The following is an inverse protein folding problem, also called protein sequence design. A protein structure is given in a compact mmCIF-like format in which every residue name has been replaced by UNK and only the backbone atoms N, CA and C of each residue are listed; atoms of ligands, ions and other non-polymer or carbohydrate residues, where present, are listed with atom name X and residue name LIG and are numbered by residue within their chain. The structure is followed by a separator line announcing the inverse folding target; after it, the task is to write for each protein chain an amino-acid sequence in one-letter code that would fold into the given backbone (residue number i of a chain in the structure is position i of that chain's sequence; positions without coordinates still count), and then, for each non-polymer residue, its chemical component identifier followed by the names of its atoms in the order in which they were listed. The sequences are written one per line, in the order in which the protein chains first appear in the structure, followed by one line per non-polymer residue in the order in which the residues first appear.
data_IF_243891446822
#
_entry.id   IF_243891446822
#
_cell.length_a   1.000
_cell.length_b   1.000
_cell.length_c   1.000
_cell.angle_alpha   90.00
_cell.angle_beta   90.00
_cell.angle_gamma   90.00
#
_symmetry.space_group_name_H-M   'P 1'
#
loop_
_entity.id
_entity.type
_entity.pdbx_description
1 polymer ?
#
# COMPACT_ATOMS: atom_id res chain seq x y z
N UNK A 1 20.72 -17.82 4.66
CA UNK A 1 21.57 -17.72 5.79
C UNK A 1 22.96 -16.80 5.67
N UNK A 2 23.55 -16.71 4.68
CA UNK A 2 24.37 -15.82 4.15
C UNK A 2 23.62 -14.27 4.30
N UNK A 3 22.67 -14.19 3.66
CA UNK A 3 21.78 -12.97 3.54
C UNK A 3 21.65 -12.12 4.97
N UNK A 4 21.30 -12.83 5.96
CA UNK A 4 20.65 -12.98 7.30
C UNK A 4 22.28 -12.68 8.11
N UNK A 5 23.40 -13.21 7.60
CA UNK A 5 24.86 -12.89 8.31
C UNK A 5 24.85 -11.34 7.77
N UNK A 6 25.25 -11.26 6.64
CA UNK A 6 25.62 -9.83 6.13
C UNK A 6 24.63 -9.06 6.96
N UNK A 7 23.31 -8.96 6.95
CA UNK A 7 22.38 -7.65 7.64
C UNK A 7 22.98 -7.85 8.93
N UNK A 8 23.04 -8.94 9.61
CA UNK A 8 23.56 -8.73 11.19
C UNK A 8 24.87 -7.94 11.44
N UNK A 9 25.99 -7.97 10.79
CA UNK A 9 26.90 -8.05 10.35
C UNK A 9 26.78 -6.41 10.19
N UNK A 10 26.18 -5.52 9.24
CA UNK A 10 25.83 -4.33 8.59
C UNK A 10 25.44 -3.60 9.85
N UNK A 11 24.12 -4.37 11.01
CA UNK A 11 23.76 -4.17 11.84
C UNK A 11 24.88 -3.73 13.04
N UNK A 12 25.77 -4.44 13.54
CA UNK A 12 26.62 -4.07 14.08
C UNK A 12 27.47 -2.63 14.39
N UNK A 13 27.59 -2.44 12.91
CA UNK A 13 28.35 -1.15 12.91
C UNK A 13 26.81 0.02 12.29
N UNK A 14 25.75 0.10 12.17
CA UNK A 14 24.92 0.99 11.76
C UNK A 14 23.37 0.44 12.48
N UNK A 15 23.50 1.23 13.25
CA UNK A 15 21.94 1.39 13.95
C UNK A 15 20.65 1.85 13.37
N UNK A 16 19.76 1.11 12.72
CA UNK A 16 18.91 2.11 12.20
C UNK A 16 17.88 2.96 12.75
N UNK A 17 17.97 3.85 12.37
CA UNK A 17 17.44 5.76 13.00
C UNK A 17 15.86 5.65 12.91
N UNK A 18 15.27 5.74 13.58
CA UNK A 18 13.64 5.62 13.75
C UNK A 18 13.48 7.01 13.17
N UNK A 19 13.17 7.51 11.92
CA UNK A 19 13.12 9.08 12.12
C UNK A 19 12.10 9.48 12.76
N UNK A 20 11.88 10.71 13.38
CA UNK A 20 10.18 11.06 14.32
C UNK A 20 9.17 11.84 12.82
N UNK A 21 8.20 11.34 12.87
CA UNK A 21 7.69 11.83 12.03
C UNK A 21 6.79 13.84 12.71
N UNK A 22 7.16 13.99 11.20
CA UNK A 22 6.44 15.62 11.18
C UNK A 22 5.44 16.23 12.00
N UNK A 23 5.15 17.47 12.56
CA UNK A 23 3.91 17.52 12.69
C UNK A 23 2.81 17.37 12.40
N UNK A 24 1.50 17.06 12.38
CA UNK A 24 0.25 17.04 11.01
C UNK A 24 0.04 18.03 10.09
N UNK A 25 0.64 19.36 10.57
CA UNK A 25 0.78 20.79 9.58
C UNK A 25 1.45 20.54 9.12
N UNK A 26 2.76 19.98 8.83
CA UNK A 26 4.05 19.51 7.95
C UNK A 26 4.06 18.21 7.33
N UNK A 27 3.06 17.44 7.78
CA UNK A 27 2.66 15.96 6.97
C UNK A 27 2.62 16.37 5.17
N UNK A 28 3.13 15.52 4.45
CA UNK A 28 3.19 16.15 3.05
C UNK A 28 1.75 15.71 2.73
N UNK A 29 1.31 15.64 1.88
CA UNK A 29 0.09 15.57 0.34
C UNK A 29 0.13 14.04 0.18
N UNK A 30 -0.65 12.83 0.47
CA UNK A 30 -0.51 11.60 -0.11
C UNK A 30 -1.83 11.44 -1.34
N UNK A 31 -1.43 10.47 -1.83
CA UNK A 31 -2.43 9.75 -2.78
C UNK A 31 -2.21 8.39 -2.41
N UNK A 32 -3.16 7.92 -2.30
CA UNK A 32 -3.42 6.45 -2.02
C UNK A 32 -4.12 5.91 -3.29
N UNK A 33 -3.38 5.64 -4.43
CA UNK A 33 -3.78 4.73 -5.66
C UNK A 33 -4.44 3.71 -5.41
N UNK A 34 -5.42 3.30 -6.02
CA UNK A 34 -6.24 1.88 -6.16
C UNK A 34 -6.63 2.03 -7.39
N UNK A 35 -6.11 0.27 -8.01
CA UNK A 35 -6.96 0.14 -9.19
C UNK A 35 -7.79 -1.28 -8.87
N UNK A 36 -8.61 -0.97 -9.62
CA UNK A 36 -9.94 -2.43 -9.70
C UNK A 36 -10.57 -2.59 -11.13
N UNK A 37 -10.55 -3.55 -10.92
CA UNK A 37 -11.49 -4.82 -12.18
C UNK A 37 -12.20 -5.79 -11.72
N UNK A 38 -13.64 -5.56 -11.28
CA UNK A 38 -14.50 -6.37 -10.89
C UNK A 38 -14.48 -6.64 -9.34
N UNK A 39 -14.14 -5.41 -8.32
CA UNK A 39 -13.82 -5.48 -6.80
C UNK A 39 -15.34 -5.36 -6.17
N UNK A 40 -16.60 -5.49 -6.87
CA UNK A 40 -17.74 -4.89 -6.00
C UNK A 40 -18.08 -5.50 -4.33
N UNK A 41 -17.43 -6.08 -4.53
CA UNK A 41 -17.75 -7.54 -2.86
C UNK A 41 -17.34 -6.47 -1.86
N UNK A 42 -15.48 -5.39 -2.17
CA UNK A 42 -14.71 -5.19 -1.62
C UNK A 42 -14.81 -3.54 -1.07
N UNK A 43 -15.16 -3.30 -2.51
CA UNK A 43 -15.45 -1.41 -2.35
C UNK A 43 -15.66 -1.10 -1.04
N UNK A 44 -16.64 -1.00 -0.59
CA UNK A 44 -17.20 -0.73 0.16
C UNK A 44 -16.60 -0.95 1.80
N UNK A 45 -15.87 -1.93 2.31
CA UNK A 45 -14.66 -2.42 2.98
C UNK A 45 -13.80 -1.12 2.91
N UNK A 46 -13.03 -1.73 1.67
CA UNK A 46 -12.06 -0.86 1.32
C UNK A 46 -11.69 0.93 1.55
N UNK A 47 -13.68 1.67 1.19
CA UNK A 47 -13.18 2.84 1.45
C UNK A 47 -13.34 3.10 2.85
N UNK A 48 -14.07 1.92 3.81
CA UNK A 48 -14.12 2.27 5.36
C UNK A 48 -12.86 2.36 5.69
N UNK A 49 -12.01 1.07 5.23
CA UNK A 49 -10.57 1.15 5.65
C UNK A 49 -9.76 2.33 5.26
N UNK A 50 -10.02 3.02 4.35
CA UNK A 50 -9.23 3.87 3.58
C UNK A 50 -9.23 5.47 4.94
N UNK A 51 -10.85 5.14 5.39
CA UNK A 51 -11.30 6.56 5.93
C UNK A 51 -10.88 6.41 7.01
N UNK A 52 -10.76 5.29 7.82
CA UNK A 52 -10.02 4.73 9.15
C UNK A 52 -9.23 4.97 9.18
N UNK A 53 -8.03 5.24 8.31
CA UNK A 53 -6.62 5.67 8.72
C UNK A 53 -6.16 6.78 9.52
N UNK A 54 -4.88 6.42 10.16
CA UNK A 54 -4.55 7.61 11.16
C UNK A 54 -4.03 8.80 10.07
N UNK A 55 -4.48 9.38 9.45
CA UNK A 55 -4.05 10.61 8.54
C UNK A 55 -4.44 12.02 8.33
N UNK A 56 -4.66 13.33 8.22
CA UNK A 56 -5.13 14.08 8.65
C UNK A 56 -6.12 13.91 6.57
N UNK A 57 -7.69 13.99 6.67
CA UNK A 57 -8.47 13.94 5.84
C UNK A 57 -8.02 14.51 4.51
N UNK A 58 -7.46 16.23 4.66
CA UNK A 58 -7.32 17.09 4.06
C UNK A 58 -6.19 17.08 3.09
N UNK A 59 -5.10 16.05 3.84
CA UNK A 59 -4.22 15.99 3.11
C UNK A 59 -4.33 13.95 2.15
N UNK A 60 -5.01 13.60 2.53
CA UNK A 60 -4.76 12.20 1.93
C UNK A 60 -5.80 12.20 0.98
N UNK A 61 -5.77 11.99 -0.53
CA UNK A 61 -6.35 11.85 -1.88
C UNK A 61 -6.60 10.32 -1.96
N UNK A 62 -7.94 9.95 -2.36
CA UNK A 62 -8.31 8.59 -2.50
C UNK A 62 -8.62 8.68 -4.09
N UNK A 63 -7.55 7.85 -4.73
CA UNK A 63 -8.19 7.94 -6.19
C UNK A 63 -8.32 6.30 -6.32
N UNK A 64 -9.10 6.04 -7.25
CA UNK A 64 -9.76 4.85 -7.92
C UNK A 64 -9.30 4.70 -9.19
N UNK A 65 -8.52 3.91 -9.80
CA UNK A 65 -9.12 3.52 -11.38
C UNK A 65 -9.60 2.43 -11.80
N UNK A 66 -10.75 2.32 -12.27
CA UNK A 66 -11.25 1.40 -12.54
C UNK A 66 -10.91 0.94 -14.24
N UNK A 67 -11.15 -0.33 -14.39
CA UNK A 67 -10.47 -0.37 -15.73
C UNK A 67 -11.13 -1.84 -16.86
N UNK A 68 -12.21 -1.52 -17.05
CA UNK A 68 -13.47 -1.95 -17.64
C UNK A 68 -14.11 -2.86 -17.14
N UNK A 69 -14.36 -2.75 -15.57
CA UNK A 69 -15.52 -2.99 -14.66
C UNK A 69 -16.44 -3.30 -15.22
N UNK A 70 -17.27 -4.59 -15.37
CA UNK A 70 -18.70 -4.52 -15.94
C UNK A 70 -19.97 -5.36 -14.70
N UNK A 71 -19.33 -4.99 -13.34
CA UNK A 71 -19.87 -5.82 -12.17
C UNK A 71 -20.86 -4.30 -11.67
N UNK A 72 -20.81 -4.46 -10.37
CA UNK A 72 -21.37 -3.25 -9.51
C UNK A 72 -20.20 -2.15 -8.85
N UNK A 73 -18.97 -2.34 -9.15
CA UNK A 73 -17.78 -1.64 -8.91
C UNK A 73 -18.09 0.05 -8.85
N UNK A 74 -18.32 0.19 -9.77
CA UNK A 74 -18.29 1.39 -10.44
C UNK A 74 -19.55 2.41 -9.71
N UNK A 75 -20.90 1.82 -9.72
CA UNK A 75 -21.66 1.94 -9.16
C UNK A 75 -22.12 2.32 -7.93
N UNK A 76 -20.75 1.30 -6.96
CA UNK A 76 -20.45 1.19 -5.41
C UNK A 76 -19.74 2.89 -5.02
N UNK A 77 -18.80 2.51 -6.29
CA UNK A 77 -17.72 3.94 -5.89
C UNK A 77 -18.18 5.13 -5.74
N UNK A 78 -19.74 5.52 -6.59
CA UNK A 78 -20.40 6.83 -6.57
C UNK A 78 -20.91 7.26 -5.47
N UNK A 79 -21.20 5.97 -4.69
CA UNK A 79 -21.93 6.29 -2.83
C UNK A 79 -20.64 6.68 -2.21
N UNK A 80 -19.34 6.91 -2.35
CA UNK A 80 -18.14 7.41 -1.92
C UNK A 80 -17.77 8.82 -2.60
N UNK A 81 -18.23 10.06 -2.33
CA UNK A 81 -17.52 11.05 -2.49
C UNK A 81 -16.43 11.73 -2.45
N UNK A 82 -15.92 10.88 -1.55
CA UNK A 82 -14.18 10.98 -1.21
C UNK A 82 -13.35 10.19 -1.98
N UNK A 83 -13.75 9.75 -2.92
CA UNK A 83 -13.04 9.23 -3.44
C UNK A 83 -13.01 9.77 -5.33
N UNK A 84 -11.87 9.80 -5.85
CA UNK A 84 -11.86 10.34 -7.05
C UNK A 84 -11.77 8.99 -8.25
N UNK A 85 -12.68 9.19 -9.09
CA UNK A 85 -12.98 7.77 -9.63
C UNK A 85 -12.41 7.84 -10.85
N UNK A 86 -11.57 7.20 -11.57
CA UNK A 86 -11.33 7.51 -12.91
C UNK A 86 -11.79 6.30 -13.81
N UNK A 87 -12.43 6.22 -14.51
CA UNK A 87 -13.23 5.17 -14.76
C UNK A 87 -12.83 5.00 -16.63
N UNK A 88 -12.52 3.28 -17.14
CA UNK A 88 -12.72 3.31 -18.42
C UNK A 88 -13.73 2.04 -18.45
N UNK A 89 -14.03 2.35 -19.52
CA UNK A 89 -14.73 1.15 -20.04
C UNK A 89 -14.28 0.02 -21.04
N UNK A 90 -13.33 0.37 -21.66
CA UNK A 90 -12.59 -0.48 -22.02
C UNK A 90 -11.37 -1.30 -21.46
N UNK A 91 -10.92 -2.30 -20.74
CA UNK A 91 -10.37 -3.55 -20.31
C UNK A 91 -9.03 -3.47 -21.12
N UNK A 92 -7.68 -2.64 -20.54
CA UNK A 92 -6.22 -2.47 -20.93
C UNK A 92 -5.74 -3.17 -20.08
N UNK A 93 -5.66 -3.44 -19.01
CA UNK A 93 -5.20 -4.68 -17.82
C UNK A 93 -4.31 -3.34 -16.70
N UNK A 94 -3.86 -4.10 -15.77
CA UNK A 94 -3.58 -3.15 -14.72
C UNK A 94 -2.59 -2.21 -14.96
N UNK A 95 -1.55 -2.39 -15.84
CA UNK A 95 -0.18 -1.25 -15.93
C UNK A 95 -0.71 0.11 -16.47
N UNK A 96 -1.96 -0.18 -18.15
CA UNK A 96 -2.91 0.86 -18.46
C UNK A 96 -3.08 1.65 -17.61
N UNK A 97 -4.37 1.17 -16.74
CA UNK A 97 -4.85 1.69 -15.60
C UNK A 97 -3.90 2.52 -14.68
N UNK A 98 -3.00 1.91 -14.32
CA UNK A 98 -2.12 3.04 -13.07
C UNK A 98 -1.37 3.83 -14.46
N UNK A 99 -1.19 3.98 -15.36
CA UNK A 99 -0.65 5.28 -16.91
C UNK A 99 -1.41 5.85 -16.30
N UNK A 100 -3.08 5.86 -16.41
CA UNK A 100 -4.02 6.39 -16.99
C UNK A 100 -4.38 7.50 -15.59
N UNK A 101 -4.43 6.57 -14.21
CA UNK A 101 -4.81 7.42 -12.73
C UNK A 101 -3.46 8.17 -12.39
N UNK A 102 -2.91 7.77 -12.71
CA UNK A 102 -1.02 8.59 -12.62
C UNK A 102 -0.86 10.13 -13.02
N UNK A 103 -1.91 9.99 -13.88
CA UNK A 103 -1.95 11.74 -14.55
C UNK A 103 -2.99 12.86 -13.67
N UNK A 104 -4.08 11.99 -12.72
CA UNK A 104 -4.83 12.47 -11.41
C UNK A 104 -4.04 12.39 -10.68
N UNK A 105 -2.65 12.48 -10.45
CA UNK A 105 -1.68 12.44 -8.85
C UNK A 105 -0.95 13.80 -9.45
N UNK A 106 -1.16 14.33 -8.25
CA UNK A 106 -0.60 15.93 -8.15
C UNK A 106 -0.16 16.36 -6.45
N UNK A 107 0.05 14.40 -5.80
CA UNK A 107 0.76 15.10 -4.69
C UNK A 107 2.44 14.33 -4.76
N UNK A 108 3.47 14.94 -3.40
CA UNK A 108 4.22 14.40 -3.54
C UNK A 108 4.73 12.72 -3.13
N UNK A 109 4.04 12.18 -2.68
CA UNK A 109 4.02 11.11 -2.29
C UNK A 109 2.92 10.11 -2.69
N UNK A 110 3.53 8.95 -3.35
CA UNK A 110 1.62 7.71 -4.30
C UNK A 110 2.17 6.40 -3.24
N UNK A 111 1.07 6.22 -2.46
CA UNK A 111 0.88 4.80 -2.11
C UNK A 111 0.12 3.88 -2.89
N UNK A 112 0.36 3.17 -3.72
CA UNK A 112 -0.34 2.13 -4.40
C UNK A 112 -0.80 0.71 -3.73
N UNK A 113 -2.20 0.35 -3.90
CA UNK A 113 -2.92 -0.27 -2.82
C UNK A 113 -3.70 -1.27 -3.65
N UNK A 114 -3.74 -2.84 -3.54
CA UNK A 114 -5.18 -3.50 -4.47
C UNK A 114 -5.99 -3.12 -3.95
N UNK A 115 -7.21 -3.39 -4.24
CA UNK A 115 -8.90 -3.02 -3.94
C UNK A 115 -8.92 -3.96 -2.74
N UNK A 116 -8.48 -5.28 -3.01
CA UNK A 116 -8.92 -6.49 -1.64
C UNK A 116 -7.54 -6.46 -0.98
N UNK A 117 -6.74 -5.17 -0.63
CA UNK A 117 -5.81 -5.05 0.72
C UNK A 117 -6.36 -3.96 1.42
N UNK A 118 -6.54 -4.62 2.78
CA UNK A 118 -6.74 -3.88 3.48
C UNK A 118 -5.60 -3.25 4.36
N UNK A 119 -5.39 -1.84 4.81
CA UNK A 119 -4.09 -1.22 5.41
C UNK A 119 -4.32 -1.16 7.11
N UNK A 120 -3.05 -1.24 7.82
CA UNK A 120 -3.10 -0.92 8.92
C UNK A 120 -3.62 0.45 9.35
N UNK A 121 -4.30 0.89 10.84
CA UNK A 121 -4.61 2.61 10.85
C UNK A 121 -3.01 2.98 10.38
N UNK A 122 -1.84 3.17 10.87
CA UNK A 122 -0.88 3.50 10.84
C UNK A 122 0.03 3.85 9.51
N UNK A 123 -0.31 2.54 8.43
CA UNK A 123 0.21 2.24 7.50
C UNK A 123 0.98 3.81 6.52
N UNK A 124 -0.02 4.75 6.49
CA UNK A 124 0.48 6.09 5.89
C UNK A 124 1.11 6.80 6.49
N UNK A 125 1.13 6.86 7.80
CA UNK A 125 2.06 8.06 8.64
C UNK A 125 3.48 7.00 8.57
N UNK A 126 3.82 5.73 8.82
CA UNK A 126 4.83 5.11 9.23
C UNK A 126 5.80 5.05 7.46
N UNK A 127 4.78 5.06 6.18
CA UNK A 127 5.22 5.48 5.02
C UNK A 127 5.91 6.39 5.40
N UNK A 128 5.03 7.71 5.31
CA UNK A 128 5.94 8.86 5.48
C UNK A 128 7.30 9.08 6.67
N UNK A 129 7.19 8.43 7.13
CA UNK A 129 8.38 8.54 8.39
C UNK A 129 9.25 8.19 7.69
N UNK A 130 9.38 6.47 6.57
CA UNK A 130 10.51 6.10 6.21
C UNK A 130 10.66 7.18 4.87
N UNK A 131 10.09 7.85 4.67
CA UNK A 131 10.55 9.47 3.53
C UNK A 131 11.10 10.31 3.98
N UNK A 132 11.30 10.60 5.39
CA UNK A 132 11.78 11.62 6.33
C UNK A 132 13.71 11.05 5.99
N UNK A 133 14.08 10.15 5.77
CA UNK A 133 15.22 9.73 5.40
C UNK A 133 15.33 10.60 3.66
N UNK A 134 16.13 11.34 3.31
CA UNK A 134 16.45 11.68 1.57
C UNK A 134 16.74 10.60 0.63
N UNK A 135 17.31 9.68 1.29
CA UNK A 135 17.91 8.78 0.56
C UNK A 135 16.68 7.02 0.19
N UNK A 136 16.15 7.67 0.47
CA UNK A 136 14.32 6.61 0.49
C UNK A 136 13.92 7.01 -0.88
N UNK A 137 13.84 6.43 -1.86
CA UNK A 137 13.14 6.64 -2.82
C UNK A 137 11.76 5.80 -3.03
N UNK A 138 11.35 4.58 -2.10
CA UNK A 138 10.67 3.84 -2.12
C UNK A 138 10.33 3.19 -0.69
N UNK A 139 9.09 2.40 -0.71
CA UNK A 139 8.80 2.14 0.47
C UNK A 139 7.86 0.67 0.42
N UNK A 140 8.61 -0.77 0.54
CA UNK A 140 7.07 -1.56 0.21
C UNK A 140 6.35 -2.11 1.69
N UNK A 141 5.01 -1.63 1.63
CA UNK A 141 4.15 -2.71 2.68
C UNK A 141 4.77 -4.10 2.91
N UNK A 142 4.48 -4.69 4.24
CA UNK A 142 4.28 -6.12 4.13
C UNK A 142 3.04 -6.68 4.32
N UNK A 143 2.67 -7.41 3.13
CA UNK A 143 1.69 -8.34 2.96
C UNK A 143 1.44 -9.51 3.87
N UNK A 144 -0.01 -9.20 4.75
CA UNK A 144 -0.12 -10.24 5.62
C UNK A 144 -1.06 -10.85 5.20
N UNK A 145 -1.62 -12.22 4.92
CA UNK A 145 -2.75 -13.34 5.39
C UNK A 145 -3.41 -12.84 6.23
N UNK A 146 -4.26 -12.55 6.50
CA UNK A 146 -5.58 -12.69 7.73
C UNK A 146 -5.98 -14.30 7.50
N UNK A 147 -5.24 -15.21 8.22
CA UNK A 147 -5.72 -16.48 8.39
C UNK A 147 -7.22 -16.84 8.90
N UNK A 148 -8.55 -16.85 8.54
CA UNK A 148 -9.33 -17.17 8.97
C UNK A 148 -9.20 -18.67 9.49
N UNK A 149 -10.07 -18.81 10.70
CA UNK A 149 -10.13 -19.89 11.14
C UNK A 149 -10.83 -21.79 10.80
N UNK A 150 -11.14 -21.20 9.43
CA UNK A 150 -11.85 -22.43 8.93
C UNK A 150 -11.11 -22.58 7.82
N UNK A 151 -9.86 -21.97 7.42
CA UNK A 151 -9.19 -22.69 5.95
C UNK A 151 -8.10 -23.72 6.33
N UNK A 152 -8.14 -25.05 6.28
CA UNK A 152 -7.62 -26.05 6.68
C UNK A 152 -6.32 -25.97 5.81
N UNK A 153 -5.46 -27.02 6.15
CA UNK A 153 -4.37 -27.07 5.73
C UNK A 153 -3.59 -26.53 4.25
N UNK A 154 -4.65 -26.07 3.23
CA UNK A 154 -4.09 -24.61 2.12
C UNK A 154 -3.86 -23.85 2.79
N UNK A 155 -4.16 -23.25 3.44
CA UNK A 155 -4.04 -21.87 3.91
C UNK A 155 -2.10 -22.11 4.85
N UNK A 156 -1.89 -23.15 5.35
CA UNK A 156 -0.78 -23.00 6.12
C UNK A 156 0.88 -23.50 5.20
N UNK A 157 0.21 -23.62 3.98
CA UNK A 157 1.76 -23.31 3.07
C UNK A 157 1.60 -21.94 2.40
N UNK A 158 0.69 -21.22 2.31
CA UNK A 158 0.77 -20.22 1.36
C UNK A 158 1.07 -18.96 2.77
N UNK A 159 0.71 -18.76 3.70
CA UNK A 159 1.06 -18.41 4.73
C UNK A 159 2.93 -18.35 5.02
N UNK A 160 3.43 -19.72 4.97
CA UNK A 160 4.56 -19.99 5.34
C UNK A 160 5.38 -19.03 3.67
N UNK A 161 5.22 -19.67 2.82
CA UNK A 161 5.32 -18.64 1.37
C UNK A 161 6.04 -17.38 1.88
N UNK A 162 4.54 -16.74 1.82
CA UNK A 162 4.62 -14.90 2.16
C UNK A 162 5.27 -14.85 3.13
N UNK A 163 5.61 -15.18 4.40
CA UNK A 163 6.55 -15.31 5.73
C UNK A 163 7.82 -14.99 5.23
N UNK A 164 7.70 -16.01 4.45
CA UNK A 164 9.50 -16.22 3.84
C UNK A 164 9.64 -15.19 2.69
N UNK A 165 8.78 -14.82 1.76
CA UNK A 165 9.14 -13.53 0.82
C UNK A 165 9.50 -12.41 1.47
N UNK A 166 8.17 -12.18 2.39
CA UNK A 166 8.28 -10.78 3.29
C UNK A 166 9.71 -10.45 4.18
N UNK A 167 10.28 -11.99 4.89
CA UNK A 167 11.79 -11.98 5.27
C UNK A 167 12.98 -11.89 4.36
N UNK A 168 12.74 -12.23 3.08
CA UNK A 168 13.56 -12.44 1.97
C UNK A 168 13.73 -10.56 1.81
N UNK A 169 12.40 -10.04 1.26
CA UNK A 169 12.44 -8.46 1.07
C UNK A 169 12.84 -7.52 2.00
N UNK A 170 12.43 -7.74 3.69
CA UNK A 170 13.30 -6.85 4.66
C UNK A 170 14.65 -7.37 4.64
N UNK A 171 15.12 -8.65 4.33
CA UNK A 171 16.87 -8.59 4.58
C UNK A 171 17.37 -7.69 3.41
N UNK A 172 16.73 -8.00 2.23
CA UNK A 172 17.67 -7.13 0.89
C UNK A 172 17.32 -5.43 1.43
N UNK A 173 15.94 -4.79 1.29
CA UNK A 173 16.04 -3.56 2.02
C UNK A 173 17.40 -3.06 2.87
N UNK A 174 17.42 -3.97 3.97
CA UNK A 174 18.24 -3.45 5.00
C UNK A 174 19.89 -3.68 4.55
N UNK A 175 20.01 -4.56 3.52
CA UNK A 175 21.04 -4.71 2.87
C UNK A 175 21.78 -3.49 1.81
N UNK A 176 21.00 -3.36 0.84
CA UNK A 176 20.85 -2.42 0.05
C UNK A 176 20.66 -1.41 0.01
N UNK A 177 18.94 -1.20 0.41
CA UNK A 177 18.51 0.00 0.41
C UNK A 177 17.68 0.10 1.93
N UNK A 178 17.79 -0.07 2.83
CA UNK A 178 17.18 0.22 4.36
C UNK A 178 18.63 1.13 4.63
N UNK A 179 18.98 2.39 5.39
CA UNK A 179 19.59 2.89 6.07
C UNK A 179 18.34 3.72 7.41
#
# INVERSE_FOLDING_TARGET
ILLYMLVKLKELFVKPVRRQLPPDKRLPYVTLFITAFNEEEVVDEKMRNCLGLDYPADKLHIVWTTDGSNDSTNQRLENWPQATVHFQPLRQGKTAAMTRGMMLVDTPLVVFTDANTMLNREAIREIVRAFEDPKVGCVAGEKRIAVQEKDGAAAGGEGIYWKYESTLKALDARLYSAR
#
